data_IF_574609597474
#
_entry.id   IF_574609597474
#
_cell.length_a   1.000
_cell.length_b   1.000
_cell.length_c   1.000
_cell.angle_alpha   90.00
_cell.angle_beta   90.00
_cell.angle_gamma   90.00
#
_symmetry.space_group_name_H-M   'P 1'
#
loop_
_entity.id
_entity.type
_entity.pdbx_description
1 polymer ?
#
# COMPACT_ATOMS: atom_id res chain seq x y z
N UNK A 1 6.98 6.20 -20.67
CA UNK A 1 5.76 6.90 -19.97
C UNK A 1 5.37 6.00 -18.66
N UNK A 2 4.71 7.01 -18.03
CA UNK A 2 4.19 6.49 -16.53
C UNK A 2 2.71 6.36 -16.41
N UNK A 3 2.19 4.97 -16.05
CA UNK A 3 1.05 4.84 -16.09
C UNK A 3 0.63 4.19 -14.74
N UNK A 4 -0.89 4.65 -14.27
CA UNK A 4 -1.58 4.04 -12.80
C UNK A 4 -2.70 3.15 -13.23
N UNK A 5 -2.53 2.23 -12.92
CA UNK A 5 -3.55 1.00 -13.25
C UNK A 5 -4.36 0.45 -12.16
N UNK A 6 -5.95 0.12 -12.41
CA UNK A 6 -6.14 -1.02 -11.00
C UNK A 6 -6.24 -2.36 -12.11
N UNK A 7 -5.50 -3.04 -11.00
CA UNK A 7 -5.58 -4.69 -11.58
C UNK A 7 -6.61 -5.75 -11.89
N UNK A 8 -7.17 -6.22 -12.79
CA UNK A 8 -8.08 -7.32 -12.22
C UNK A 8 -7.69 -8.41 -11.74
N UNK A 9 -7.89 -10.09 -12.22
CA UNK A 9 -7.27 -10.94 -11.83
C UNK A 9 -6.09 -11.29 -12.20
N UNK A 10 -6.62 -11.79 -13.40
CA UNK A 10 -5.01 -12.19 -14.48
C UNK A 10 -4.23 -11.30 -14.50
N UNK A 11 -4.53 -9.64 -14.41
CA UNK A 11 -3.46 -9.19 -14.19
C UNK A 11 -2.41 -9.05 -13.17
N UNK A 12 -3.42 -9.36 -12.12
CA UNK A 12 -2.75 -8.61 -10.84
C UNK A 12 -1.73 -10.28 -10.70
N UNK A 13 -2.10 -11.61 -10.86
CA UNK A 13 -1.36 -12.95 -11.48
C UNK A 13 -0.17 -12.33 -11.78
N UNK A 14 -0.07 -12.25 -13.26
CA UNK A 14 0.88 -11.58 -14.06
C UNK A 14 1.85 -10.38 -13.64
N UNK A 15 1.32 -9.35 -12.47
CA UNK A 15 2.35 -9.02 -11.61
C UNK A 15 2.76 -8.79 -10.65
N UNK A 16 2.62 -10.47 -10.25
CA UNK A 16 3.15 -11.04 -8.95
C UNK A 16 4.97 -10.71 -8.98
N UNK A 17 5.82 -11.01 -9.71
CA UNK A 17 7.30 -10.66 -10.08
C UNK A 17 7.37 -9.63 -9.66
N UNK A 18 6.66 -8.80 -10.29
CA UNK A 18 7.53 -6.98 -10.38
C UNK A 18 7.03 -6.80 -8.95
N UNK A 19 5.77 -7.09 -7.96
CA UNK A 19 5.27 -7.10 -6.60
C UNK A 19 5.84 -7.21 -5.99
N UNK A 20 6.83 -8.87 -5.60
CA UNK A 20 7.50 -9.08 -5.08
C UNK A 20 8.49 -8.10 -4.98
N UNK A 21 9.94 -7.91 -6.63
CA UNK A 21 10.54 -6.73 -6.41
C UNK A 21 10.58 -5.71 -6.03
N UNK A 22 9.22 -4.94 -5.96
CA UNK A 22 8.81 -4.08 -5.29
C UNK A 22 9.03 -3.70 -3.45
N UNK A 23 8.23 -5.27 -2.86
CA UNK A 23 8.19 -5.14 -1.71
C UNK A 23 9.24 -5.40 -1.10
N UNK A 24 10.57 -6.17 -1.79
CA UNK A 24 11.74 -6.57 -1.35
C UNK A 24 12.40 -5.46 -0.93
N UNK A 25 12.33 -4.67 -2.07
CA UNK A 25 13.40 -3.36 -2.03
C UNK A 25 13.14 -2.83 -1.01
N UNK A 26 11.55 -1.96 -0.45
CA UNK A 26 11.09 -1.66 -0.02
C UNK A 26 11.69 -2.10 1.77
N UNK A 27 11.60 -3.45 1.82
CA UNK A 27 11.93 -4.12 3.44
C UNK A 27 13.52 -3.57 3.51
N UNK A 28 14.67 -4.79 2.39
CA UNK A 28 15.63 -3.94 2.81
C UNK A 28 16.03 -2.69 2.29
N UNK A 29 15.17 -1.82 1.62
CA UNK A 29 15.70 0.14 2.33
C UNK A 29 14.77 0.04 3.50
N UNK A 30 14.45 -0.76 4.93
CA UNK A 30 13.91 -0.49 5.92
C UNK A 30 12.79 -0.11 5.97
N UNK A 31 12.03 -0.15 5.00
CA UNK A 31 10.32 -0.14 5.51
C UNK A 31 9.67 -1.13 6.37
N UNK A 32 9.44 -0.21 7.60
CA UNK A 32 8.38 -1.37 7.94
C UNK A 32 6.85 -1.62 8.30
N UNK A 33 6.58 -2.41 7.13
CA UNK A 33 5.70 -2.49 6.39
C UNK A 33 4.69 -3.94 6.38
N UNK A 34 5.39 -4.82 7.75
CA UNK A 34 5.12 -5.95 7.76
C UNK A 34 6.12 -6.87 7.68
N UNK A 35 7.39 -7.00 7.24
CA UNK A 35 7.91 -7.97 6.97
C UNK A 35 9.67 -7.68 7.55
N UNK A 36 10.10 -8.76 7.79
CA UNK A 36 11.42 -8.83 8.47
C UNK A 36 12.76 -8.84 7.30
N UNK A 37 13.71 -8.42 7.50
CA UNK A 37 15.22 -8.99 7.05
C UNK A 37 15.97 -10.14 7.91
N UNK A 38 16.71 -10.98 6.61
CA UNK A 38 16.69 -10.80 5.39
C UNK A 38 15.53 -11.24 4.95
N UNK A 39 15.21 -10.32 3.70
CA UNK A 39 14.07 -10.29 2.71
C UNK A 39 13.82 -10.53 1.42
N UNK A 40 13.72 -11.74 0.61
CA UNK A 40 14.39 -11.68 -0.83
C UNK A 40 12.47 -11.81 -1.84
N UNK A 41 12.82 -11.52 -3.13
CA UNK A 41 11.03 -11.46 -4.01
C UNK A 41 10.86 -13.04 -3.78
N UNK A 42 11.28 -13.76 -3.46
CA UNK A 42 10.66 -15.16 -3.08
C UNK A 42 9.90 -14.86 -1.78
N UNK A 43 10.39 -14.66 -0.76
CA UNK A 43 9.59 -14.09 0.66
C UNK A 43 8.38 -13.63 0.18
N UNK A 44 7.80 -12.91 -0.67
CA UNK A 44 7.29 -12.03 -1.24
C UNK A 44 6.16 -12.45 -1.59
N UNK A 45 5.99 -13.94 -2.69
CA UNK A 45 5.38 -14.69 -3.20
C UNK A 45 4.08 -14.83 -2.83
N UNK A 46 4.43 -15.82 -1.14
CA UNK A 46 2.99 -15.99 -0.27
C UNK A 46 1.75 -14.79 -0.03
N UNK A 47 2.75 -13.47 0.07
CA UNK A 47 1.85 -12.17 0.93
C UNK A 47 1.13 -11.75 -0.68
N UNK A 48 1.63 -12.09 -2.00
CA UNK A 48 1.21 -11.48 -3.30
C UNK A 48 -0.04 -12.13 -4.11
N UNK A 49 0.42 -13.71 -3.83
CA UNK A 49 -0.72 -14.63 -3.95
C UNK A 49 -2.11 -14.65 -3.35
N UNK A 50 -1.75 -14.18 -1.74
CA UNK A 50 -2.91 -14.29 -0.84
C UNK A 50 -3.76 -12.69 -1.64
N UNK A 51 -2.92 -12.06 -2.11
CA UNK A 51 -3.68 -10.86 -2.67
C UNK A 51 -4.17 -10.58 -4.24
N UNK A 52 -3.80 -11.44 -4.92
CA UNK A 52 -4.39 -12.04 -6.00
C UNK A 52 -5.75 -12.65 -5.56
N UNK A 53 -5.75 -13.68 -4.45
CA UNK A 53 -6.94 -14.24 -4.20
C UNK A 53 -7.97 -13.15 -4.17
N UNK A 54 -7.18 -12.12 -2.84
CA UNK A 54 -8.53 -11.30 -1.99
C UNK A 54 -8.91 -10.49 -3.50
N UNK A 55 -8.14 -9.99 -4.36
CA UNK A 55 -8.74 -9.13 -6.14
C UNK A 55 -9.59 -10.22 -6.20
N UNK A 56 -9.26 -11.17 -6.54
CA UNK A 56 -10.81 -12.08 -7.37
C UNK A 56 -11.94 -12.27 -6.65
N UNK A 57 -11.29 -12.04 -5.38
CA UNK A 57 -13.32 -12.20 -4.39
C UNK A 57 -13.49 -10.54 -4.24
N UNK A 58 -12.76 -9.60 -4.95
CA UNK A 58 -13.49 -8.20 -4.61
C UNK A 58 -12.86 -7.50 -3.26
N UNK A 59 -12.46 -8.50 -2.55
CA UNK A 59 -12.32 -7.41 -1.09
C UNK A 59 -11.03 -6.89 -1.46
N UNK A 60 -10.02 -6.90 -2.11
CA UNK A 60 -9.00 -5.95 -2.17
C UNK A 60 -8.98 -5.12 -3.68
N UNK A 61 -8.71 -4.08 -3.82
CA UNK A 61 -8.66 -3.26 -5.15
C UNK A 61 -6.75 -3.16 -5.31
N UNK A 62 -6.29 -3.71 -6.01
CA UNK A 62 -4.64 -3.74 -6.36
C UNK A 62 -4.60 -2.36 -7.38
N UNK A 63 -3.96 -1.36 -6.92
CA UNK A 63 -3.39 -0.39 -7.81
C UNK A 63 -1.78 -0.64 -8.29
N UNK A 64 -1.04 -0.19 -9.16
CA UNK A 64 0.15 -0.35 -9.42
C UNK A 64 0.35 0.98 -10.56
N UNK A 65 1.63 1.34 -10.26
CA UNK A 65 2.33 2.29 -10.53
C UNK A 65 3.58 1.71 -12.12
N UNK A 66 3.44 1.78 -13.28
CA UNK A 66 3.60 1.28 -14.46
C UNK A 66 5.33 2.08 -15.21
N UNK A 67 6.18 1.92 -14.76
CA UNK A 67 7.30 2.71 -15.95
C UNK A 67 7.86 2.12 -16.88
N UNK A 68 7.73 2.02 -17.93
CA UNK A 68 8.23 1.70 -19.17
C UNK A 68 8.25 0.39 -19.09
N UNK A 69 6.91 -0.39 -19.15
CA UNK A 69 6.65 -1.57 -19.27
C UNK A 69 6.86 -3.20 -17.58
N UNK A 70 7.56 -1.96 -16.96
CA UNK A 70 8.01 -2.48 -15.17
C UNK A 70 7.07 -1.95 -14.00
N UNK A 71 5.86 -2.44 -13.54
CA UNK A 71 5.49 -2.49 -12.05
C UNK A 71 6.75 -1.81 -11.16
N UNK A 72 6.71 -0.33 -10.88
CA UNK A 72 7.78 0.05 -9.73
C UNK A 72 7.21 0.75 -8.48
N UNK A 73 5.53 0.61 -8.20
CA UNK A 73 4.82 0.81 -7.22
C UNK A 73 3.49 0.41 -7.19
N UNK A 74 3.09 0.29 -5.79
CA UNK A 74 1.77 -0.26 -5.51
C UNK A 74 0.97 0.35 -4.39
N UNK A 75 -0.56 0.08 -4.60
CA UNK A 75 -1.21 0.14 -3.25
C UNK A 75 -2.12 -0.33 -3.60
N UNK A 76 -2.87 -0.40 -2.22
CA UNK A 76 -4.01 -1.55 -1.86
C UNK A 76 -4.93 -0.87 -0.93
N UNK A 77 -6.37 -1.66 -1.41
CA UNK A 77 -7.43 -0.89 -0.48
C UNK A 77 -8.54 -1.94 -0.33
N UNK A 78 -8.23 -2.50 1.26
CA UNK A 78 -8.70 -3.54 1.68
C UNK A 78 -10.67 -3.15 1.87
N UNK A 79 -10.88 -3.39 0.59
CA UNK A 79 -12.74 -3.13 0.24
C UNK A 79 -13.70 -3.97 1.16
N UNK A 80 -13.06 -5.07 1.73
CA UNK A 80 -13.71 -5.76 2.44
C UNK A 80 -14.29 -5.65 3.71
N UNK A 81 -15.27 -4.96 3.79
CA UNK A 81 -14.95 -4.66 5.39
C UNK A 81 -16.22 -5.58 6.42
N UNK A 82 -15.77 -5.29 7.62
CA UNK A 82 -17.35 -6.26 8.67
C UNK A 82 -18.38 -5.32 8.05
N UNK A 83 -19.98 -6.02 8.10
CA UNK A 83 -21.02 -5.59 8.07
C UNK A 83 -21.58 -4.45 8.65
N UNK A 84 -21.32 -3.84 9.63
CA UNK A 84 -21.15 -2.35 10.46
C UNK A 84 -19.98 -1.88 9.83
N UNK A 85 -19.65 -1.87 8.81
CA UNK A 85 -18.43 -0.86 8.49
C UNK A 85 -18.25 -0.95 6.61
N UNK A 86 -19.58 -0.72 6.16
CA UNK A 86 -19.60 -0.87 4.45
C UNK A 86 -18.57 0.36 3.85
N UNK A 87 -18.79 1.55 5.02
CA UNK A 87 -17.93 2.82 4.32
C UNK A 87 -16.95 3.23 4.29
N UNK A 88 -16.51 2.00 5.12
CA UNK A 88 -14.75 2.25 5.24
C UNK A 88 -14.12 1.49 4.16
N UNK A 89 -13.18 1.55 3.94
CA UNK A 89 -12.01 1.08 3.84
C UNK A 89 -10.79 1.25 4.08
N UNK A 90 -9.72 -0.05 4.23
CA UNK A 90 -8.24 0.26 4.53
C UNK A 90 -7.16 0.68 3.59
N UNK A 91 -6.52 1.34 3.55
CA UNK A 91 -5.37 1.66 2.89
C UNK A 91 -4.09 0.81 3.01
N UNK A 92 -3.52 -0.31 2.28
CA UNK A 92 -2.26 -0.66 2.48
C UNK A 92 -1.07 -0.73 1.60
N UNK A 93 0.11 -0.95 2.37
CA UNK A 93 1.03 -0.95 0.51
C UNK A 93 1.34 -0.18 -0.25
N UNK A 94 1.25 0.78 0.31
CA UNK A 94 2.20 2.39 -0.79
C UNK A 94 3.40 2.15 -0.68
N UNK A 95 3.85 1.34 -1.91
CA UNK A 95 5.27 1.13 -1.87
C UNK A 95 5.54 1.92 -3.17
N UNK A 96 7.29 2.42 -3.07
CA UNK A 96 7.52 2.80 -4.31
C UNK A 96 9.19 2.13 -4.27
N UNK A 97 9.88 1.25 -5.49
CA UNK A 97 11.10 0.86 -5.74
C UNK A 97 11.65 1.92 -5.27
N UNK A 98 13.07 2.06 -4.74
CA UNK A 98 13.90 3.10 -5.24
C UNK A 98 14.58 3.86 -5.97
N UNK A 99 14.79 3.26 -6.99
CA UNK A 99 15.09 3.75 -8.39
C UNK A 99 14.01 4.16 -8.70
N UNK A 100 12.47 4.38 -8.61
CA UNK A 100 11.62 5.16 -9.32
C UNK A 100 10.96 6.19 -8.47
N UNK A 101 11.39 6.34 -7.09
CA UNK A 101 11.42 7.32 -5.98
C UNK A 101 11.80 8.74 -6.65
N UNK A 102 11.12 10.03 -5.96
CA UNK A 102 11.35 11.29 -6.27
C UNK A 102 10.24 11.79 -7.69
N UNK A 103 9.73 10.44 -7.95
CA UNK A 103 8.66 10.93 -9.37
C UNK A 103 7.55 11.20 -8.97
N UNK A 104 7.04 11.48 -8.12
CA UNK A 104 5.44 11.75 -7.27
C UNK A 104 4.12 10.19 -7.63
N UNK A 105 5.37 9.01 -7.99
CA UNK A 105 4.26 7.97 -8.19
C UNK A 105 3.69 7.85 -6.72
N UNK A 106 4.28 8.06 -5.77
CA UNK A 106 2.89 7.70 -4.34
C UNK A 106 2.25 8.56 -4.00
N UNK A 107 1.78 10.12 -4.38
CA UNK A 107 0.18 10.76 -5.07
C UNK A 107 -0.25 10.37 -6.52
N UNK A 108 0.04 9.95 -7.11
CA UNK A 108 -0.33 8.95 -8.29
C UNK A 108 -1.80 8.18 -7.86
N UNK A 109 -0.56 7.31 -7.03
CA UNK A 109 -1.09 6.02 -6.51
C UNK A 109 -2.24 6.27 -5.84
N UNK A 110 -2.04 7.49 -4.95
CA UNK A 110 -2.63 7.70 -3.83
C UNK A 110 -4.33 8.11 -4.28
N UNK A 111 -4.30 8.96 -5.14
CA UNK A 111 -5.29 9.62 -5.98
C UNK A 111 -5.86 8.50 -6.83
N UNK A 112 -5.60 7.79 -7.37
CA UNK A 112 -6.01 6.77 -8.08
C UNK A 112 -6.84 5.77 -6.89
N UNK A 113 -6.14 5.76 -5.78
CA UNK A 113 -6.96 4.56 -4.79
C UNK A 113 -8.04 5.44 -4.54
N UNK A 114 -8.05 6.78 -4.01
CA UNK A 114 -9.35 7.23 -3.44
C UNK A 114 -10.39 7.44 -4.66
N UNK A 115 -10.32 7.76 -5.39
CA UNK A 115 -11.31 7.62 -6.61
C UNK A 115 -11.97 6.44 -7.21
N UNK A 116 -11.38 5.23 -6.58
CA UNK A 116 -11.28 3.85 -6.93
C UNK A 116 -12.39 3.09 -5.45
N UNK A 117 -11.84 3.86 -4.19
CA UNK A 117 -12.72 3.51 -3.26
C UNK A 117 -13.96 4.19 -2.97
N UNK A 118 -14.19 5.83 -3.59
CA UNK A 118 -15.22 6.49 -3.88
C UNK A 118 -16.37 5.65 -4.58
N UNK A 119 -15.81 5.38 -6.05
CA UNK A 119 -16.56 4.68 -6.63
C UNK A 119 -17.31 3.48 -6.52
N UNK A 120 -16.78 2.75 -5.58
CA UNK A 120 -17.37 1.64 -4.38
C UNK A 120 -18.00 2.07 -3.44
N UNK A 121 -18.39 3.51 -3.23
CA UNK A 121 -18.96 3.46 -2.26
C UNK A 121 -18.34 3.65 -0.47
N UNK A 122 -17.42 4.29 -0.70
CA UNK A 122 -16.40 3.99 0.64
C UNK A 122 -16.52 5.71 0.26
N UNK A 123 -16.53 6.00 2.05
CA UNK A 123 -16.78 7.41 2.54
C UNK A 123 -15.55 8.33 3.74
N UNK A 124 -14.71 6.92 4.07
CA UNK A 124 -13.49 7.44 4.66
C UNK A 124 -12.70 5.87 4.41
N UNK A 125 -11.19 6.21 4.21
CA UNK A 125 -10.41 5.71 4.45
C UNK A 125 -9.42 5.51 5.93
N UNK A 126 -8.97 4.61 6.00
CA UNK A 126 -7.85 4.62 7.33
C UNK A 126 -6.50 3.87 6.84
N UNK A 127 -5.43 4.54 7.37
CA UNK A 127 -4.45 3.97 7.92
C UNK A 127 -3.39 3.92 8.92
N UNK A 128 -2.33 2.82 8.82
CA UNK A 128 -1.35 3.30 9.65
C UNK A 128 0.15 3.07 9.13
N UNK A 129 1.33 3.82 9.85
CA UNK A 129 2.57 3.63 9.09
C UNK A 129 3.44 4.31 9.61
N UNK A 130 4.43 3.65 10.10
CA UNK A 130 6.22 3.79 10.80
C UNK A 130 6.77 5.05 11.14
N UNK A 131 6.01 5.63 12.03
CA UNK A 131 6.38 7.18 12.55
C UNK A 131 7.58 7.31 12.77
N UNK A 132 7.97 8.85 12.38
CA UNK A 132 9.41 9.37 11.36
C UNK A 132 10.03 8.74 10.09
N UNK A 133 8.90 7.69 9.55
CA UNK A 133 9.32 7.80 8.25
C UNK A 133 8.77 8.69 7.20
N UNK A 134 9.94 8.26 6.02
CA UNK A 134 9.23 9.13 5.20
C UNK A 134 7.63 9.43 4.37
N UNK A 135 7.19 8.21 4.52
CA UNK A 135 5.98 8.20 4.46
C UNK A 135 4.65 9.02 4.68
N UNK A 136 5.30 8.86 6.54
CA UNK A 136 4.78 10.08 7.54
C UNK A 136 3.99 10.89 7.10
N UNK A 137 5.72 11.77 6.46
CA UNK A 137 5.36 13.15 5.90
C UNK A 137 4.52 13.69 4.48
N UNK A 138 3.93 11.72 4.10
CA UNK A 138 3.27 12.26 2.66
C UNK A 138 2.06 12.35 2.44
N UNK A 139 0.99 12.01 3.94
CA UNK A 139 0.04 11.89 4.47
C UNK A 139 -0.77 13.11 4.85
N UNK A 140 -0.32 13.70 5.36
CA UNK A 140 -0.95 15.36 5.63
C UNK A 140 -0.93 16.13 4.36
N UNK A 141 0.31 15.93 3.52
CA UNK A 141 0.01 16.80 2.47
C UNK A 141 -0.66 16.58 1.11
N UNK A 142 -1.28 15.25 1.67
CA UNK A 142 -2.42 14.74 1.00
C UNK A 142 -3.58 14.76 1.34
N UNK A 143 -3.90 15.74 2.20
CA UNK A 143 -4.97 15.80 3.02
C UNK A 143 -5.37 14.60 4.00
N UNK A 144 -4.64 13.65 4.51
CA UNK A 144 -4.99 12.47 5.35
C UNK A 144 -5.16 13.32 7.11
N UNK A 145 -5.68 12.99 7.83
CA UNK A 145 -5.73 13.68 9.00
C UNK A 145 -4.97 12.98 10.34
N UNK A 146 -3.77 13.09 10.77
CA UNK A 146 -3.60 12.12 11.84
C UNK A 146 -4.18 12.31 12.84
N UNK A 147 -4.30 11.03 13.35
CA UNK A 147 -5.45 10.61 14.82
C UNK A 147 -4.42 10.58 16.13
N UNK A 148 -3.41 9.81 15.60
CA UNK A 148 -2.48 9.47 17.34
C UNK A 148 -1.57 8.68 16.79
N UNK A 149 -0.60 7.58 17.89
CA UNK A 149 0.53 7.29 17.71
C UNK A 149 0.49 6.21 18.56
N UNK A 150 1.00 4.88 18.33
CA UNK A 150 0.47 3.54 19.26
C UNK A 150 2.36 3.08 19.48
N UNK A 151 2.95 3.42 20.33
CA UNK A 151 4.63 2.64 20.95
C UNK A 151 4.46 1.57 20.38
N UNK A 152 5.83 1.10 19.96
CA UNK A 152 5.77 -0.56 19.49
C UNK A 152 4.74 -1.07 18.82
N UNK A 153 4.21 -0.63 18.14
CA UNK A 153 3.18 -1.15 17.67
C UNK A 153 3.99 -2.37 16.52
N UNK A 154 5.04 -2.08 16.02
CA UNK A 154 5.40 -3.17 14.62
C UNK A 154 7.02 -3.31 15.47
N UNK A 155 7.84 -3.67 14.38
CA UNK A 155 9.21 -4.22 14.37
C UNK A 155 9.72 -3.24 13.29
N UNK A 156 10.84 -2.55 13.31
CA UNK A 156 11.75 -2.02 12.07
C UNK A 156 12.02 -3.60 11.29
N UNK A 157 12.35 -3.83 9.98
CA UNK A 157 12.99 -4.59 8.98
C UNK A 157 13.65 -5.42 10.45
N UNK A 158 15.08 -4.62 10.59
CA UNK A 158 16.35 -4.65 10.77
C UNK A 158 16.22 -5.10 12.43
N UNK A 159 15.05 -5.34 13.05
CA UNK A 159 14.61 -5.29 14.38
C UNK A 159 14.16 -4.24 15.21
N UNK A 160 14.28 -3.87 16.78
CA UNK A 160 13.69 -3.23 17.57
C UNK A 160 12.15 -2.53 17.41
N UNK A 161 11.63 -1.95 18.14
CA UNK A 161 10.32 -1.42 17.84
C UNK A 161 9.93 -0.30 17.27
N UNK A 162 9.15 -0.53 16.44
CA UNK A 162 8.96 0.98 15.60
C UNK A 162 7.22 0.99 15.78
N UNK A 163 7.06 2.41 16.78
CA UNK A 163 5.80 3.45 16.69
C UNK A 163 5.08 3.19 15.23
N UNK A 164 3.72 3.44 15.37
CA UNK A 164 2.81 3.57 14.29
C UNK A 164 2.42 4.83 14.50
N UNK A 165 1.90 5.44 13.45
CA UNK A 165 0.89 6.80 13.62
C UNK A 165 -0.05 6.42 12.57
N UNK A 166 -1.01 7.02 12.98
CA UNK A 166 -2.26 6.94 12.65
C UNK A 166 -3.19 7.68 11.80
N UNK A 167 -3.93 7.35 10.63
CA UNK A 167 -4.52 8.35 9.89
C UNK A 167 -5.56 8.30 9.16
N UNK A 168 -6.60 9.22 9.50
CA UNK A 168 -7.71 9.28 7.98
C UNK A 168 -8.34 9.80 7.28
N UNK A 169 -8.81 10.02 6.22
CA UNK A 169 -9.29 10.69 5.41
C UNK A 169 -10.58 10.49 4.89
N UNK A 170 -11.63 11.64 5.05
CA UNK A 170 -12.89 11.57 4.41
C UNK A 170 -12.76 11.87 2.69
N UNK A 171 -13.39 10.60 1.88
CA UNK A 171 -13.64 10.88 1.09
C UNK A 171 -14.89 11.09 -0.18
N UNK A 172 -14.56 11.78 -0.86
CA UNK A 172 -16.07 12.40 -1.78
C UNK A 172 -16.60 10.98 -2.41
#
# INVERSE_FOLDING_TARGET
MTTIRLLGPAEASAAVPDLCDVLADCVDGGASVGFMQPYGPEDARTYWQGVVDAVDAGATLLLVAEVGGKIVGTVQIGAAQMPNQPHRADLKKLLVHRSARGRGLARLLMDAAEREAASRGKSILVLDTATGSDAEAIYPRLGWERVGVIPDYALWPEGGFCASTFFYKRIA
#
